data_IF_777484284880
#
_entry.id   IF_777484284880
#
_cell.length_a   1.000
_cell.length_b   1.000
_cell.length_c   1.000
_cell.angle_alpha   90.00
_cell.angle_beta   90.00
_cell.angle_gamma   90.00
#
_symmetry.space_group_name_H-M   'P 1'
#
loop_
_entity.id
_entity.type
_entity.pdbx_description
1 polymer ?
#
# COMPACT_ATOMS: atom_id res chain seq x y z
N UNK A 1 8.99 -17.02 11.23
CA UNK A 1 8.95 -16.63 9.97
C UNK A 1 8.63 -18.04 9.01
N UNK A 2 7.34 -18.09 8.89
CA UNK A 2 6.54 -19.45 7.88
C UNK A 2 7.11 -19.45 6.62
N UNK A 3 8.43 -20.49 6.34
CA UNK A 3 8.98 -20.31 4.88
C UNK A 3 7.87 -20.66 3.84
N UNK A 4 8.12 -20.14 2.71
CA UNK A 4 6.95 -20.29 1.87
C UNK A 4 5.60 -21.05 1.46
N UNK A 5 5.16 -20.98 0.45
CA UNK A 5 4.14 -21.11 -0.40
C UNK A 5 2.95 -22.14 0.65
N UNK A 6 3.69 -23.62 0.26
CA UNK A 6 3.00 -24.54 0.90
C UNK A 6 2.99 -25.09 2.06
N UNK A 7 3.93 -24.42 2.70
CA UNK A 7 4.05 -24.87 3.93
C UNK A 7 3.22 -23.40 5.31
N UNK A 8 2.94 -22.72 4.17
CA UNK A 8 1.51 -21.49 4.86
C UNK A 8 0.49 -22.42 4.60
N UNK A 9 0.02 -22.92 3.34
CA UNK A 9 -0.89 -23.21 3.31
C UNK A 9 -1.39 -24.51 4.15
N UNK A 10 -0.38 -25.45 4.29
CA UNK A 10 -0.62 -26.82 5.52
C UNK A 10 -0.88 -25.90 6.68
N UNK A 11 0.08 -24.48 7.83
CA UNK A 11 -0.44 -24.81 8.39
C UNK A 11 -1.53 -24.01 9.05
N UNK A 12 -2.07 -22.78 7.83
CA UNK A 12 -3.28 -22.15 7.51
C UNK A 12 -4.53 -23.35 7.54
N UNK A 13 -4.57 -24.20 6.92
CA UNK A 13 -5.35 -25.18 6.84
C UNK A 13 -5.77 -25.95 8.69
N UNK A 14 -4.64 -26.36 8.94
CA UNK A 14 -4.47 -26.83 10.40
C UNK A 14 -5.25 -25.66 11.17
N UNK A 15 -5.24 -24.66 11.24
CA UNK A 15 -5.59 -23.13 11.72
C UNK A 15 -6.99 -23.11 11.61
N UNK A 16 -7.19 -23.57 10.24
CA UNK A 16 -9.06 -23.28 10.13
C UNK A 16 -9.52 -24.51 10.51
N UNK A 17 -9.27 -25.87 10.44
CA UNK A 17 -9.66 -26.97 10.69
C UNK A 17 -9.81 -27.15 12.21
N UNK A 18 -8.88 -26.65 13.10
CA UNK A 18 -9.06 -26.59 14.35
C UNK A 18 -10.35 -25.21 14.95
N UNK A 19 -10.51 -24.60 13.85
CA UNK A 19 -11.21 -23.07 14.32
C UNK A 19 -10.79 -22.23 15.23
N UNK A 20 -9.28 -22.09 15.56
CA UNK A 20 -8.24 -21.67 16.05
C UNK A 20 -9.08 -19.65 16.03
N UNK A 21 -9.09 -19.11 17.14
CA UNK A 21 -9.41 -17.83 16.91
C UNK A 21 -8.28 -17.27 17.46
N UNK A 22 -7.62 -16.11 17.69
CA UNK A 22 -6.35 -15.01 18.07
C UNK A 22 -7.29 -13.60 18.46
N UNK A 23 -8.59 -13.48 19.64
CA UNK A 23 -9.01 -12.41 19.34
C UNK A 23 -8.31 -11.61 20.18
N UNK A 24 -7.08 -11.94 20.94
CA UNK A 24 -6.38 -10.86 21.52
C UNK A 24 -5.66 -10.28 20.46
N UNK A 25 -5.30 -10.34 19.42
CA UNK A 25 -4.47 -9.76 18.62
C UNK A 25 -5.36 -8.20 18.11
N UNK A 26 -4.61 -7.46 18.08
CA UNK A 26 -5.15 -6.06 17.28
C UNK A 26 -4.02 -5.79 16.23
N UNK A 27 -2.75 -5.97 16.45
CA UNK A 27 -1.63 -5.65 15.63
C UNK A 27 -1.37 -6.67 15.09
N UNK A 28 -1.00 -6.76 13.79
CA UNK A 28 -0.51 -7.90 12.92
C UNK A 28 0.58 -7.63 11.64
N UNK A 29 1.79 -7.72 12.19
CA UNK A 29 2.43 -8.02 10.29
C UNK A 29 2.82 -9.63 10.28
N UNK A 30 2.01 -9.11 9.21
CA UNK A 30 2.24 -10.31 8.09
C UNK A 30 2.48 -10.30 6.71
N UNK A 31 2.70 -11.67 6.26
CA UNK A 31 3.06 -11.73 5.07
C UNK A 31 1.93 -11.81 4.04
N UNK A 32 1.81 -11.45 2.76
CA UNK A 32 0.88 -11.86 2.32
C UNK A 32 0.65 -12.70 1.39
N UNK A 33 1.52 -13.76 1.85
CA UNK A 33 1.28 -15.94 1.96
C UNK A 33 0.55 -16.74 2.78
N UNK A 34 0.72 -15.54 3.52
CA UNK A 34 -0.14 -15.99 5.27
C UNK A 34 -1.54 -15.41 5.03
N UNK A 35 -2.18 -15.93 4.21
CA UNK A 35 -3.52 -15.23 4.44
C UNK A 35 -4.83 -15.72 5.15
N UNK A 36 -4.48 -17.08 6.18
CA UNK A 36 -4.86 -17.27 6.69
C UNK A 36 -5.02 -16.86 8.37
N UNK A 37 -3.94 -16.27 8.40
CA UNK A 37 -4.02 -15.38 9.99
C UNK A 37 -4.67 -13.87 9.69
N UNK A 38 -4.54 -13.43 8.87
CA UNK A 38 -5.88 -12.19 8.71
C UNK A 38 -7.49 -12.89 9.24
N UNK A 39 -7.47 -13.78 8.49
CA UNK A 39 -9.15 -14.20 8.89
C UNK A 39 -8.62 -15.09 10.24
N UNK A 40 -7.56 -15.71 10.92
CA UNK A 40 -7.46 -15.56 12.67
C UNK A 40 -7.72 -14.83 13.40
N UNK A 41 -7.90 -13.22 13.13
CA UNK A 41 -7.81 -12.60 13.81
C UNK A 41 -9.33 -11.57 14.07
N UNK A 42 -10.23 -11.77 14.70
CA UNK A 42 -11.42 -10.81 14.63
C UNK A 42 -11.25 -9.59 15.00
N UNK A 43 -10.14 -9.42 15.78
CA UNK A 43 -9.96 -7.86 16.90
C UNK A 43 -9.12 -6.95 16.17
N UNK A 44 -8.68 -7.38 14.99
CA UNK A 44 -7.63 -6.69 14.25
C UNK A 44 -8.03 -4.73 14.11
N UNK A 45 -7.10 -4.18 14.68
CA UNK A 45 -7.47 -3.10 14.43
C UNK A 45 -6.24 -2.26 13.44
N UNK A 46 -4.82 -2.80 13.69
CA UNK A 46 -3.76 -2.26 12.30
C UNK A 46 -3.49 -3.59 11.69
N UNK A 47 -3.24 -3.57 10.38
CA UNK A 47 -2.22 -4.95 9.39
C UNK A 47 -1.43 -4.06 8.67
N UNK A 48 -0.11 -4.72 9.22
CA UNK A 48 1.31 -4.30 8.09
C UNK A 48 1.48 -5.67 7.10
N UNK A 49 1.39 -5.44 5.82
CA UNK A 49 2.05 -5.97 4.62
C UNK A 49 3.41 -6.08 4.83
N UNK A 50 3.66 -7.22 5.05
CA UNK A 50 5.55 -8.01 4.31
C UNK A 50 5.36 -8.69 3.12
N UNK A 51 6.00 -8.13 2.10
CA UNK A 51 6.25 -9.19 0.92
C UNK A 51 7.63 -10.10 1.36
N UNK A 52 7.59 -11.57 1.19
CA UNK A 52 8.59 -12.18 0.68
C UNK A 52 8.94 -12.14 -0.57
N UNK A 53 10.44 -12.43 -0.26
CA UNK A 53 10.81 -12.67 -1.42
C UNK A 53 10.34 -12.72 -2.76
N UNK A 54 10.39 -11.73 -3.96
CA UNK A 54 9.68 -11.32 -5.37
C UNK A 54 9.09 -12.79 -6.27
N UNK A 55 7.92 -12.94 -5.61
CA UNK A 55 7.15 -13.74 -6.51
C UNK A 55 6.56 -12.89 -8.00
N UNK A 56 6.69 -13.17 -9.03
CA UNK A 56 6.85 -12.96 -10.07
C UNK A 56 5.39 -13.53 -10.72
N UNK A 57 4.11 -12.62 -11.24
CA UNK A 57 3.04 -13.25 -12.17
C UNK A 57 2.25 -13.81 -11.53
N UNK A 58 0.97 -14.20 -12.46
CA UNK A 58 -0.45 -14.06 -12.20
C UNK A 58 -1.02 -14.94 -10.96
N UNK A 59 -0.27 -15.59 -10.45
CA UNK A 59 -0.18 -16.30 -8.80
C UNK A 59 0.00 -15.71 -7.53
N UNK A 60 1.23 -14.60 -8.26
CA UNK A 60 1.41 -13.74 -7.28
C UNK A 60 0.27 -12.89 -6.89
N UNK A 61 -0.56 -12.01 -8.41
CA UNK A 61 -1.33 -10.84 -8.05
C UNK A 61 -2.64 -11.61 -7.20
N UNK A 62 -2.86 -12.95 -7.37
CA UNK A 62 -4.18 -13.41 -7.02
C UNK A 62 -4.55 -13.46 -5.69
N UNK A 63 -2.83 -13.08 -5.26
CA UNK A 63 -2.82 -13.39 -3.67
C UNK A 63 -2.90 -12.73 -3.06
N UNK A 64 -2.24 -11.30 -3.56
CA UNK A 64 -2.45 -10.16 -2.99
C UNK A 64 -3.80 -9.58 -3.05
N UNK A 65 -4.68 -9.88 -4.51
CA UNK A 65 -6.14 -9.93 -3.95
C UNK A 65 -6.54 -10.34 -2.86
N UNK A 66 -6.47 -11.71 -2.74
CA UNK A 66 -7.06 -12.47 -1.83
C UNK A 66 -6.93 -12.31 -0.30
N UNK A 67 -5.42 -11.45 -0.19
CA UNK A 67 -5.11 -10.76 0.87
C UNK A 67 -5.66 -9.13 1.32
N UNK A 68 -5.74 -8.12 0.52
CA UNK A 68 -7.17 -7.54 0.44
C UNK A 68 -8.20 -7.98 0.53
N UNK A 69 -8.97 -8.33 -0.54
CA UNK A 69 -10.43 -9.41 0.04
C UNK A 69 -10.40 -9.66 1.57
N UNK A 70 -9.30 -10.58 2.10
CA UNK A 70 -9.32 -10.63 3.70
C UNK A 70 -8.96 -9.62 4.69
N UNK A 71 -8.58 -8.37 4.71
CA UNK A 71 -8.38 -7.16 4.98
C UNK A 71 -9.31 -6.28 5.18
N UNK A 72 -10.00 -6.36 3.72
CA UNK A 72 -11.58 -6.13 3.82
C UNK A 72 -12.90 -6.37 4.57
N UNK A 73 -12.33 -7.67 4.90
CA UNK A 73 -13.90 -8.45 5.66
C UNK A 73 -13.53 -8.04 7.32
N UNK A 74 -12.44 -7.03 8.09
CA UNK A 74 -12.19 -6.62 8.71
C UNK A 74 -12.90 -5.59 9.33
N UNK A 75 -14.14 -5.51 9.98
CA UNK A 75 -14.82 -4.67 10.45
C UNK A 75 -14.19 -3.59 11.15
N UNK A 76 -13.26 -4.20 11.91
CA UNK A 76 -12.44 -3.33 12.78
C UNK A 76 -11.08 -2.50 12.63
N UNK A 77 -10.59 -2.57 11.05
CA UNK A 77 -9.07 -2.06 10.70
C UNK A 77 -9.36 -1.07 10.26
N UNK A 78 -8.63 -0.25 11.24
CA UNK A 78 -7.95 1.28 11.24
C UNK A 78 -6.94 1.81 10.63
N UNK A 79 -6.13 0.83 10.80
CA UNK A 79 -4.76 1.35 10.07
C UNK A 79 -4.04 -0.41 9.10
N UNK A 80 -3.95 0.44 8.16
CA UNK A 80 -2.97 -0.53 7.05
C UNK A 80 -1.95 0.16 6.18
N UNK A 81 -0.62 -0.75 6.46
CA UNK A 81 0.57 -0.58 6.22
C UNK A 81 0.78 -1.44 5.19
N UNK A 82 0.81 -0.45 4.12
CA UNK A 82 1.56 -1.92 2.71
C UNK A 82 3.17 -1.65 2.69
N UNK A 83 3.61 -1.42 3.74
CA UNK A 83 5.25 -1.38 3.77
C UNK A 83 5.77 -1.23 2.67
N UNK A 84 7.30 -2.37 2.21
CA UNK A 84 7.59 -2.14 1.29
C UNK A 84 7.18 -3.04 -0.17
N UNK A 85 5.59 -3.30 -0.37
CA UNK A 85 5.35 -3.96 -1.39
C UNK A 85 5.68 -3.44 -2.20
N UNK A 86 6.44 -3.65 -3.36
CA UNK A 86 6.35 -2.99 -4.56
C UNK A 86 5.40 -2.98 -5.87
N UNK A 87 4.96 -2.43 -6.28
CA UNK A 87 4.12 -2.47 -7.37
C UNK A 87 4.35 -3.12 -8.49
N UNK A 88 3.57 -3.79 -9.02
CA UNK A 88 4.02 -4.17 -10.33
C UNK A 88 2.93 -4.24 -11.41
N UNK A 89 3.33 -3.39 -12.52
CA UNK A 89 1.85 -3.22 -13.40
C UNK A 89 1.37 -5.11 -14.21
N UNK A 90 1.40 -5.65 -12.97
CA UNK A 90 0.90 -7.10 -13.77
C UNK A 90 -1.13 -6.85 -12.85
N UNK A 91 -0.98 -5.31 -12.21
CA UNK A 91 -2.41 -5.58 -11.44
C UNK A 91 -3.06 -4.87 -12.99
N UNK A 92 -2.61 -4.28 -13.56
CA UNK A 92 -3.40 -3.05 -15.03
C UNK A 92 -4.01 -3.93 -16.19
N UNK A 93 -4.49 -5.07 -16.12
CA UNK A 93 -5.42 -5.30 -17.06
C UNK A 93 -6.67 -5.28 -16.76
N UNK A 94 -7.53 -4.04 -17.10
CA UNK A 94 -8.79 -3.81 -17.46
C UNK A 94 -9.60 -2.54 -17.32
N UNK A 95 -9.44 -1.59 -18.62
CA UNK A 95 -10.34 -0.56 -18.78
C UNK A 95 -9.84 0.59 -18.29
N UNK A 96 -9.34 1.79 -19.05
CA UNK A 96 -9.71 3.34 -19.09
C UNK A 96 -10.15 3.65 -20.77
N UNK A 97 -11.15 3.92 -20.89
CA UNK A 97 -11.22 4.57 -22.70
C UNK A 97 -10.49 6.54 -22.24
N UNK A 98 -10.65 6.92 -21.40
CA UNK A 98 -10.92 8.52 -20.94
C UNK A 98 -9.76 8.89 -19.73
N UNK A 99 -9.14 8.19 -19.41
CA UNK A 99 -7.75 8.54 -18.58
C UNK A 99 -6.37 7.26 -18.75
N UNK A 100 -5.33 6.97 -19.58
CA UNK A 100 -5.14 5.58 -19.52
C UNK A 100 -3.86 5.81 -19.22
N UNK A 101 -2.95 6.39 -17.89
CA UNK A 101 -1.67 6.59 -17.32
C UNK A 101 -1.59 6.66 -15.98
N UNK A 102 -2.88 6.36 -15.25
CA UNK A 102 -2.29 5.91 -14.08
C UNK A 102 -3.00 4.57 -13.61
N UNK A 103 -2.51 3.85 -13.99
CA UNK A 103 -3.53 1.94 -13.81
C UNK A 103 -3.19 1.82 -12.12
N UNK A 104 -1.95 1.69 -12.03
CA UNK A 104 -1.38 0.63 -11.01
C UNK A 104 -2.08 0.88 -9.77
N UNK A 105 -2.07 2.56 -9.59
CA UNK A 105 -2.55 3.09 -8.09
C UNK A 105 -4.46 2.75 -7.86
N UNK A 106 -4.99 3.05 -8.70
CA UNK A 106 -6.58 3.08 -8.75
C UNK A 106 -7.34 1.61 -8.73
N UNK A 107 -6.02 0.34 -9.55
CA UNK A 107 -6.58 -0.72 -9.04
C UNK A 107 -6.28 -1.86 -7.92
N UNK A 108 -5.48 -0.35 -7.44
CA UNK A 108 -5.27 -1.21 -5.70
C UNK A 108 -6.26 -0.55 -5.03
N UNK A 109 -6.74 1.07 -5.56
CA UNK A 109 -7.79 0.96 -4.32
C UNK A 109 -9.42 0.51 -4.73
N UNK A 110 -9.68 -0.12 -5.97
CA UNK A 110 -10.43 -0.83 -5.94
C UNK A 110 -10.99 -1.89 -4.96
N UNK A 111 -10.39 -2.63 -4.38
CA UNK A 111 -10.18 -3.75 -3.31
C UNK A 111 -10.03 -2.95 -1.77
N UNK A 112 -9.34 -1.46 -2.17
CA UNK A 112 -9.39 -0.32 -0.84
C UNK A 112 -10.74 0.20 0.09
N UNK A 113 -11.67 0.33 -1.47
CA UNK A 113 -12.83 0.77 -1.31
C UNK A 113 -13.71 0.12 -0.51
N UNK A 114 -13.30 -1.46 -0.19
CA UNK A 114 -14.14 -1.99 0.74
C UNK A 114 -13.91 -1.82 2.44
N UNK A 115 -12.80 -1.21 2.85
CA UNK A 115 -12.51 -1.14 3.89
C UNK A 115 -13.36 0.69 4.89
N UNK A 116 -14.66 0.62 4.75
CA UNK A 116 -15.15 1.78 4.83
C UNK A 116 -14.57 2.84 6.35
N UNK A 117 -13.93 1.79 7.50
CA UNK A 117 -13.50 2.33 8.90
C UNK A 117 -11.79 2.44 8.95
N UNK A 118 -11.23 2.14 7.48
CA UNK A 118 -9.92 2.96 7.75
C UNK A 118 -9.97 4.20 7.74
N UNK A 119 -9.01 4.62 8.84
CA UNK A 119 -8.65 6.20 8.80
C UNK A 119 -7.27 6.73 8.22
N UNK A 120 -6.25 5.42 8.36
CA UNK A 120 -4.77 6.03 7.66
C UNK A 120 -3.99 4.32 7.03
N UNK A 121 -4.07 5.30 5.86
CA UNK A 121 -3.13 4.19 4.94
C UNK A 121 -2.24 4.49 5.06
N UNK A 122 -0.82 3.32 4.89
CA UNK A 122 0.75 3.92 4.18
C UNK A 122 0.96 3.02 2.97
N UNK A 123 1.31 3.94 1.86
CA UNK A 123 1.93 3.59 1.11
C UNK A 123 3.15 3.23 0.24
N UNK A 124 4.01 2.45 -0.21
CA UNK A 124 5.40 2.54 -0.44
C UNK A 124 5.69 4.05 -0.70
N UNK A 125 7.01 3.80 -1.18
CA UNK A 125 7.72 4.95 -1.86
C UNK A 125 6.65 5.59 -2.86
N UNK A 126 7.02 6.92 -3.15
CA UNK A 126 6.45 7.33 -4.66
C UNK A 126 7.32 6.91 -5.73
N UNK A 127 8.56 6.40 -5.75
CA UNK A 127 8.93 5.88 -6.82
C UNK A 127 8.56 4.30 -7.16
N UNK A 128 7.92 3.74 -6.65
CA UNK A 128 7.43 2.51 -6.52
C UNK A 128 5.60 2.40 -6.53
N UNK A 129 5.18 3.52 -7.04
CA UNK A 129 3.79 3.70 -7.23
C UNK A 129 3.50 3.72 -8.52
N UNK A 130 4.15 3.95 -9.24
CA UNK A 130 4.29 3.66 -10.84
C UNK A 130 3.48 5.02 -11.32
N UNK A 131 3.81 6.03 -10.82
CA UNK A 131 3.31 7.52 -11.10
C UNK A 131 4.20 8.16 -12.05
N UNK A 132 5.11 7.79 -12.46
CA UNK A 132 5.88 8.91 -13.48
C UNK A 132 7.10 8.96 -12.75
N UNK A 133 7.38 8.43 -12.23
CA UNK A 133 8.73 8.71 -11.09
C UNK A 133 9.55 7.48 -10.86
N UNK A 134 10.57 7.14 -11.13
CA UNK A 134 11.55 6.02 -10.86
C UNK A 134 12.30 5.92 -9.77
N UNK A 135 12.32 6.83 -8.98
CA UNK A 135 13.54 7.40 -7.82
C UNK A 135 14.96 7.92 -8.56
N UNK A 136 15.07 8.13 -9.96
CA UNK A 136 16.47 8.30 -10.24
C UNK A 136 17.43 7.31 -10.21
N UNK A 137 18.42 7.96 -9.77
CA UNK A 137 19.88 7.45 -9.94
C UNK A 137 20.35 7.06 -8.44
N UNK A 138 20.35 5.15 -8.02
CA UNK A 138 20.80 5.07 -7.10
C UNK A 138 22.19 4.88 -6.80
N UNK A 139 23.13 5.48 -7.18
CA UNK A 139 24.48 5.66 -7.42
C UNK A 139 24.80 7.30 -6.64
N UNK A 140 25.04 7.53 -5.70
CA UNK A 140 25.92 8.72 -5.18
C UNK A 140 26.52 9.21 -5.90
N UNK A 141 27.27 8.73 -6.51
CA UNK A 141 28.31 9.47 -7.09
C UNK A 141 27.93 10.07 -8.85
N UNK A 142 26.14 10.09 -8.84
CA UNK A 142 25.30 10.64 -9.74
C UNK A 142 25.19 11.94 -9.33
N UNK A 143 25.24 12.08 -8.09
CA UNK A 143 24.76 13.55 -7.26
C UNK A 143 26.01 14.44 -6.81
N UNK A 144 27.42 13.88 -7.39
CA UNK A 144 28.95 14.34 -7.25
C UNK A 144 28.68 16.04 -8.38
N UNK A 145 29.56 17.01 -7.97
CA UNK A 145 30.02 17.87 -8.56
C UNK A 145 28.32 18.68 -9.08
N UNK A 146 28.76 19.88 -9.84
CA UNK A 146 27.75 21.09 -9.81
C UNK A 146 26.75 20.28 -10.64
N UNK A 147 26.52 19.55 -11.53
CA UNK A 147 25.41 19.06 -12.03
C UNK A 147 24.85 17.79 -11.72
N UNK A 148 25.81 17.22 -10.90
CA UNK A 148 25.10 16.43 -9.44
C UNK A 148 24.22 17.02 -8.83
N UNK A 149 24.54 18.00 -7.84
CA UNK A 149 23.69 19.02 -7.48
C UNK A 149 22.56 19.72 -8.09
N UNK A 150 22.21 19.83 -9.56
CA UNK A 150 21.25 20.33 -10.08
C UNK A 150 20.27 18.91 -9.95
N UNK A 151 20.84 17.78 -10.42
CA UNK A 151 20.47 16.31 -10.97
C UNK A 151 19.24 16.09 -9.36
N UNK A 152 20.38 16.30 -8.09
CA UNK A 152 19.84 15.39 -6.76
C UNK A 152 18.02 16.79 -6.70
N UNK A 153 18.65 17.96 -7.01
CA UNK A 153 17.20 18.94 -7.11
C UNK A 153 16.19 18.78 -7.82
N UNK A 154 16.39 17.94 -8.99
CA UNK A 154 15.21 17.82 -9.49
C UNK A 154 14.69 16.20 -9.57
N UNK A 155 15.59 15.59 -8.86
CA UNK A 155 15.32 14.38 -8.20
C UNK A 155 14.08 14.44 -6.96
N UNK A 156 14.69 15.45 -6.19
CA UNK A 156 13.76 15.72 -4.90
C UNK A 156 12.58 16.66 -5.27
N UNK A 157 12.67 17.20 -6.34
CA UNK A 157 11.51 17.68 -6.67
C UNK A 157 9.84 16.92 -7.34
N UNK A 158 10.93 15.81 -8.23
CA UNK A 158 9.73 15.17 -9.03
C UNK A 158 8.98 13.75 -8.00
N UNK A 159 10.04 13.67 -6.56
CA UNK A 159 9.62 13.24 -5.85
C UNK A 159 8.53 13.40 -4.83
N UNK A 160 9.28 14.87 -4.67
CA UNK A 160 7.73 15.47 -3.89
C UNK A 160 6.26 16.00 -4.49
N UNK A 161 6.93 15.64 -5.52
CA UNK A 161 5.58 16.55 -6.68
C UNK A 161 4.72 14.90 -7.02
N UNK A 162 5.36 13.70 -7.01
CA UNK A 162 4.80 12.27 -7.61
C UNK A 162 3.93 11.81 -5.80
N UNK A 163 4.94 12.52 -4.67
CA UNK A 163 3.87 12.06 -3.18
C UNK A 163 3.16 12.99 -3.53
N UNK A 164 2.62 14.29 -3.84
CA UNK A 164 1.39 14.95 -3.47
C UNK A 164 0.37 14.76 -4.33
N UNK A 165 0.97 14.07 -5.53
CA UNK A 165 -0.10 13.34 -7.01
C UNK A 165 -0.77 11.93 -6.14
N UNK A 166 -0.12 11.34 -5.65
CA UNK A 166 -0.32 9.91 -5.20
C UNK A 166 -1.36 10.26 -3.60
N UNK A 167 -0.89 11.37 -2.60
CA UNK A 167 -2.29 12.07 -1.81
C UNK A 167 -3.23 12.45 -2.37
N UNK A 168 -3.34 13.39 -3.42
CA UNK A 168 -4.79 13.89 -3.96
C UNK A 168 -5.24 12.70 -4.53
N UNK A 169 -5.12 11.63 -4.78
CA UNK A 169 -5.56 10.26 -5.35
C UNK A 169 -6.10 9.51 -4.43
N UNK A 170 -5.60 9.37 -3.21
CA UNK A 170 -5.87 8.39 -2.39
C UNK A 170 -7.00 8.88 -1.49
N UNK A 171 -7.14 10.72 -1.25
CA UNK A 171 -7.96 11.70 -0.71
C UNK A 171 -9.19 11.03 -1.73
N UNK A 172 -9.45 11.05 -3.13
CA UNK A 172 -10.25 11.71 -3.75
C UNK A 172 -11.16 10.30 -3.60
N UNK A 173 -10.16 9.31 -3.44
CA UNK A 173 -11.16 7.76 -3.72
C UNK A 173 -11.20 7.03 -2.32
N UNK A 174 -10.85 7.58 -1.40
CA UNK A 174 -11.24 8.09 0.14
C UNK A 174 -11.17 8.74 1.13
N UNK A 175 -12.33 9.68 1.23
CA UNK A 175 -13.12 10.45 1.20
C UNK A 175 -13.22 10.53 3.44
N UNK A 176 -13.41 9.47 3.24
CA UNK A 176 -13.37 8.95 4.97
C UNK A 176 -11.69 9.05 5.81
N UNK A 177 -10.87 8.49 4.35
CA UNK A 177 -9.65 9.05 5.53
C UNK A 177 -9.03 10.29 6.33
N UNK A 178 -8.36 10.29 7.39
CA UNK A 178 -7.63 11.39 8.06
C UNK A 178 -6.59 11.64 7.34
N UNK A 179 -5.65 10.79 6.62
CA UNK A 179 -4.08 11.06 6.01
C UNK A 179 -3.65 9.98 5.82
N UNK A 180 -2.85 10.39 4.86
CA UNK A 180 -1.95 9.03 3.59
C UNK A 180 -0.56 9.33 4.44
N UNK A 181 0.14 8.45 4.73
CA UNK A 181 1.25 8.17 4.63
C UNK A 181 2.36 7.54 3.06
N UNK A 182 3.18 8.15 2.36
CA UNK A 182 3.11 8.14 0.93
C UNK A 182 5.40 7.79 1.24
N UNK A 183 5.55 6.28 1.53
CA UNK A 183 7.39 6.31 2.15
C UNK A 183 7.21 6.59 3.30
N UNK A 184 8.31 7.55 3.57
CA UNK A 184 8.39 8.18 4.77
C UNK A 184 7.72 9.68 4.86
N UNK A 185 6.67 10.17 3.90
CA UNK A 185 6.18 11.49 4.48
C UNK A 185 4.65 11.15 4.83
N UNK A 186 4.10 12.04 5.41
CA UNK A 186 3.30 12.34 6.48
C UNK A 186 2.16 13.08 5.97
N UNK A 187 1.02 12.76 5.11
CA UNK A 187 0.22 14.12 4.79
C UNK A 187 -1.38 13.81 5.42
N UNK A 188 -2.07 14.86 6.25
CA UNK A 188 -2.79 14.69 6.80
C UNK A 188 -4.25 15.85 6.21
N UNK A 189 -4.91 15.03 6.30
CA UNK A 189 -6.20 15.85 5.15
C UNK A 189 -7.02 16.79 6.35
N UNK A 190 -7.02 18.00 5.89
CA UNK A 190 -7.27 18.76 6.52
C UNK A 190 -8.72 19.58 5.81
N UNK A 191 -9.32 21.10 6.28
CA UNK A 191 -10.33 21.40 5.66
C UNK A 191 -9.82 22.53 6.17
N UNK A 192 -8.94 23.54 4.69
CA UNK A 192 -8.79 25.24 5.34
C UNK A 192 -9.91 26.07 5.24
N UNK A 193 -9.44 27.31 5.13
CA UNK A 193 -10.45 28.40 6.04
C UNK A 193 -11.96 28.48 4.79
N UNK A 194 -11.61 28.08 3.81
CA UNK A 194 -13.16 28.13 2.51
C UNK A 194 -13.40 26.71 2.76
N UNK A 195 -13.48 25.83 3.59
CA UNK A 195 -14.20 24.94 3.54
C UNK A 195 -13.65 23.56 2.54
N UNK A 196 -12.84 23.98 1.61
CA UNK A 196 -12.17 23.29 0.82
C UNK A 196 -11.05 21.86 1.49
N UNK A 197 -11.21 20.50 0.93
CA UNK A 197 -10.15 19.85 1.46
C UNK A 197 -8.33 19.73 1.26
N UNK A 198 -7.40 20.46 1.76
CA UNK A 198 -6.45 20.45 1.37
C UNK A 198 -5.65 19.37 2.05
N UNK A 199 -4.26 18.87 1.77
CA UNK A 199 -3.51 17.93 2.33
C UNK A 199 -2.39 18.40 3.49
N UNK A 200 -1.96 18.61 4.28
CA UNK A 200 -1.09 19.36 4.99
C UNK A 200 0.07 18.00 4.87
N UNK A 201 1.60 17.98 4.32
CA UNK A 201 2.94 17.55 4.49
C UNK A 201 3.58 17.92 5.79
N UNK A 202 3.96 16.74 6.18
CA UNK A 202 5.15 16.91 7.61
C UNK A 202 6.04 16.14 6.91
#
# INVERSE_FOLDING_TARGET
>A
MVRGVDENAAIGRAFIEDGTRLPGVKHLVSTINALWIVGACPSLASLEAKRDDFVWGEAAHKRDVAWFAAAGRLKGLRKLDMGEVEWTGTMTDCVLRDTPHIEGLHDLIKPLSLLPSLTQLHLPRSSQLELGYDGGSMCENANMGQNGAKYWRSNMAQDLETTELAGKIVRQEFPGLHGVHVGGFCGNFTTDAEAEQVITWD
#
